data_IF_774281195375
#
_entry.id   IF_774281195375
#
_cell.length_a   1.000
_cell.length_b   1.000
_cell.length_c   1.000
_cell.angle_alpha   90.00
_cell.angle_beta   90.00
_cell.angle_gamma   90.00
#
_symmetry.space_group_name_H-M   'P 1'
#
loop_
_entity.id
_entity.type
_entity.pdbx_description
1 polymer ?
#
# COMPACT_ATOMS: atom_id res chain seq x y z
N UNK A 1 30.15 -41.97 -100.41
CA UNK A 1 29.30 -41.54 -100.98
C UNK A 1 27.82 -41.01 -100.12
N UNK A 2 27.64 -39.38 -100.82
CA UNK A 2 26.74 -38.56 -99.56
C UNK A 2 25.21 -39.18 -99.28
N UNK A 3 24.62 -39.12 -98.39
CA UNK A 3 23.37 -38.05 -98.32
C UNK A 3 23.22 -37.45 -96.96
N UNK A 4 23.74 -36.34 -96.54
CA UNK A 4 23.00 -35.27 -96.32
C UNK A 4 21.64 -35.72 -96.82
N UNK A 5 20.62 -35.60 -95.52
CA UNK A 5 19.44 -34.74 -95.85
C UNK A 5 19.13 -34.09 -94.76
N UNK A 6 18.94 -32.53 -94.96
CA UNK A 6 19.05 -31.26 -94.22
C UNK A 6 17.36 -30.64 -93.87
N UNK A 7 17.52 -30.02 -93.15
CA UNK A 7 16.11 -28.60 -92.37
C UNK A 7 15.09 -29.20 -92.08
N UNK A 8 15.04 -28.76 -90.52
CA UNK A 8 13.33 -28.91 -90.01
C UNK A 8 13.42 -28.16 -88.69
N UNK A 9 14.07 -26.53 -88.32
CA UNK A 9 13.65 -25.44 -87.69
C UNK A 9 12.19 -26.02 -86.81
N UNK A 10 12.42 -26.18 -85.70
CA UNK A 10 11.22 -25.11 -84.90
C UNK A 10 11.90 -24.88 -83.63
N UNK A 11 12.22 -23.52 -83.58
CA UNK A 11 12.04 -22.56 -82.35
C UNK A 11 11.54 -23.25 -81.28
N UNK A 12 11.15 -23.53 -80.18
CA UNK A 12 10.46 -23.03 -78.58
C UNK A 12 11.01 -22.96 -78.26
N UNK A 13 10.98 -22.23 -77.02
CA UNK A 13 11.59 -21.40 -75.71
C UNK A 13 11.09 -22.69 -74.49
N UNK A 14 11.44 -22.00 -73.45
CA UNK A 14 11.24 -21.73 -71.84
C UNK A 14 11.02 -23.77 -71.56
N UNK A 15 12.14 -23.88 -70.22
CA UNK A 15 11.85 -24.07 -69.02
C UNK A 15 13.13 -24.27 -68.91
N UNK A 16 13.76 -22.96 -68.23
CA UNK A 16 14.78 -22.66 -67.39
C UNK A 16 13.80 -22.49 -66.17
N UNK A 17 13.20 -23.36 -65.24
CA UNK A 17 12.88 -23.66 -64.17
C UNK A 17 13.94 -23.18 -62.84
N UNK A 18 14.33 -22.41 -62.87
CA UNK A 18 15.23 -22.03 -60.88
C UNK A 18 14.19 -22.31 -60.50
N UNK A 19 14.27 -22.65 -59.22
CA UNK A 19 14.20 -23.07 -57.90
C UNK A 19 13.94 -21.75 -57.27
N UNK A 20 12.64 -20.47 -57.59
CA UNK A 20 12.49 -19.64 -56.68
C UNK A 20 12.92 -19.53 -54.58
N UNK A 21 14.14 -19.41 -54.54
CA UNK A 21 13.97 -19.83 -53.04
C UNK A 21 14.54 -18.58 -52.02
N UNK A 22 13.50 -17.83 -52.26
CA UNK A 22 12.75 -16.30 -51.60
C UNK A 22 12.13 -16.44 -50.70
N UNK A 23 11.61 -17.82 -50.06
CA UNK A 23 10.25 -17.06 -48.84
C UNK A 23 10.90 -18.76 -46.97
N UNK A 24 11.52 -18.18 -46.56
CA UNK A 24 11.67 -18.77 -45.30
C UNK A 24 12.07 -18.13 -44.33
N UNK A 25 12.57 -16.85 -44.58
CA UNK A 25 12.88 -16.24 -43.16
C UNK A 25 12.30 -15.21 -42.82
N UNK A 26 11.12 -15.26 -43.01
CA UNK A 26 10.24 -14.27 -42.15
C UNK A 26 9.64 -14.21 -40.95
N UNK A 27 8.77 -15.62 -41.07
CA UNK A 27 8.17 -16.30 -39.86
C UNK A 27 9.43 -16.92 -38.71
N UNK A 28 10.46 -16.56 -38.91
CA UNK A 28 11.64 -17.30 -37.71
C UNK A 28 11.87 -16.13 -36.95
N UNK A 29 11.72 -14.87 -37.77
CA UNK A 29 12.48 -13.99 -37.23
C UNK A 29 11.35 -13.08 -36.48
N UNK A 30 9.76 -13.35 -36.79
CA UNK A 30 8.74 -12.64 -36.10
C UNK A 30 8.69 -13.64 -34.76
N UNK A 31 8.22 -14.86 -35.47
CA UNK A 31 8.14 -15.68 -34.02
C UNK A 31 8.69 -15.27 -32.82
N UNK A 32 10.44 -15.13 -32.94
CA UNK A 32 11.35 -14.74 -32.03
C UNK A 32 11.04 -13.50 -31.62
N UNK A 33 10.92 -12.12 -32.29
CA UNK A 33 10.63 -10.91 -31.78
C UNK A 33 9.28 -10.76 -31.07
N UNK A 34 7.96 -11.74 -31.45
CA UNK A 34 7.16 -11.76 -30.42
C UNK A 34 7.03 -12.27 -29.43
N UNK A 35 8.02 -13.63 -29.42
CA UNK A 35 8.55 -14.72 -28.01
C UNK A 35 9.56 -13.78 -26.99
N UNK A 36 10.18 -13.04 -27.85
CA UNK A 36 10.83 -11.81 -27.00
C UNK A 36 10.14 -10.99 -26.49
N UNK A 37 8.96 -10.34 -27.50
CA UNK A 37 7.79 -8.88 -26.89
C UNK A 37 7.10 -9.59 -26.09
N UNK A 38 6.73 -10.45 -25.66
CA UNK A 38 5.88 -11.35 -24.95
C UNK A 38 6.29 -11.26 -23.41
N UNK A 39 7.80 -12.00 -23.30
CA UNK A 39 8.54 -12.02 -22.23
C UNK A 39 8.74 -10.47 -21.64
N UNK A 40 9.17 -9.27 -22.41
CA UNK A 40 9.57 -8.55 -22.09
C UNK A 40 7.72 -7.87 -21.45
N UNK A 41 6.65 -8.08 -21.97
CA UNK A 41 5.38 -7.54 -21.23
C UNK A 41 5.10 -8.23 -20.04
N UNK A 42 5.83 -9.31 -19.87
CA UNK A 42 5.17 -10.01 -18.62
C UNK A 42 6.00 -10.00 -17.35
N UNK A 43 7.34 -9.43 -17.89
CA UNK A 43 8.13 -8.80 -16.77
C UNK A 43 7.90 -7.21 -16.47
N UNK A 44 7.00 -6.84 -17.14
CA UNK A 44 6.64 -5.21 -16.77
C UNK A 44 5.91 -5.28 -16.26
N UNK A 45 4.12 -6.21 -16.48
CA UNK A 45 3.02 -6.54 -15.37
C UNK A 45 3.30 -7.20 -13.94
N UNK A 46 4.15 -7.83 -14.08
CA UNK A 46 5.23 -8.16 -12.94
C UNK A 46 5.78 -7.49 -12.00
N UNK A 47 6.11 -6.36 -12.27
CA UNK A 47 7.29 -5.37 -12.08
C UNK A 47 5.99 -4.23 -11.26
N UNK A 48 4.86 -4.00 -12.24
CA UNK A 48 3.92 -3.18 -11.78
C UNK A 48 3.12 -3.87 -10.58
N UNK A 49 2.55 -4.93 -10.72
CA UNK A 49 2.13 -5.45 -9.29
C UNK A 49 2.96 -5.47 -8.57
N UNK A 50 3.86 -5.59 -8.19
CA UNK A 50 5.38 -5.18 -7.13
C UNK A 50 5.10 -4.47 -6.39
N UNK A 51 4.96 -3.10 -7.39
CA UNK A 51 5.09 -1.91 -6.78
C UNK A 51 3.52 -1.34 -6.51
N UNK A 52 2.12 -1.59 -7.08
CA UNK A 52 1.05 -1.53 -6.57
C UNK A 52 1.03 -2.28 -4.80
N UNK A 53 1.69 -3.03 -4.70
CA UNK A 53 1.70 -4.04 -3.24
C UNK A 53 2.15 -3.25 -2.66
N UNK A 54 4.07 -2.62 -2.85
CA UNK A 54 4.68 -2.07 -1.77
C UNK A 54 4.02 -0.90 -1.37
N UNK A 55 3.20 0.23 -2.41
CA UNK A 55 2.76 1.17 -1.88
C UNK A 55 1.56 0.86 -1.05
N UNK A 56 0.43 0.00 -1.43
CA UNK A 56 -0.50 -0.71 -0.38
C UNK A 56 0.03 -0.99 1.16
N UNK A 57 1.23 -1.29 1.31
CA UNK A 57 2.31 -1.62 2.39
C UNK A 57 2.60 -0.72 2.79
N UNK A 58 3.19 0.43 2.01
CA UNK A 58 3.10 1.84 2.68
C UNK A 58 2.26 2.45 3.22
N UNK A 59 0.94 2.23 2.83
CA UNK A 59 -0.27 3.16 3.15
C UNK A 59 -0.28 2.18 4.47
N UNK A 60 -0.47 1.10 4.83
CA UNK A 60 -1.03 0.23 5.76
C UNK A 60 -0.47 0.67 6.87
N UNK A 61 1.32 0.66 6.41
CA UNK A 61 2.25 1.11 7.72
C UNK A 61 2.07 2.51 7.96
N UNK A 62 1.40 3.34 7.27
CA UNK A 62 1.72 4.66 7.66
C UNK A 62 0.50 5.41 8.24
N UNK A 63 -1.02 4.46 7.83
CA UNK A 63 -2.09 4.60 8.60
C UNK A 63 -1.97 4.00 9.70
N UNK A 64 -1.23 2.28 10.27
CA UNK A 64 -0.74 1.84 11.44
C UNK A 64 -0.37 2.86 12.51
N UNK A 65 1.19 3.48 12.31
CA UNK A 65 1.68 4.42 12.73
C UNK A 65 0.85 5.60 13.52
N UNK A 66 0.24 6.32 12.53
CA UNK A 66 -0.67 7.57 12.66
C UNK A 66 -2.22 6.86 14.16
N UNK A 67 -2.78 5.71 13.80
CA UNK A 67 -3.60 5.17 14.80
C UNK A 67 -2.99 4.42 16.26
N UNK A 68 -1.52 3.91 16.45
CA UNK A 68 -0.90 3.53 17.23
C UNK A 68 -0.60 4.65 17.66
N UNK A 69 0.16 5.71 17.01
CA UNK A 69 0.27 7.00 17.85
C UNK A 69 -0.46 8.00 18.94
N UNK A 70 -1.82 7.99 18.15
CA UNK A 70 -3.13 8.11 18.53
C UNK A 70 -3.52 7.50 19.69
N UNK A 71 -3.61 6.16 19.81
CA UNK A 71 -4.28 5.59 20.98
C UNK A 71 -3.08 5.41 22.13
N UNK A 72 -1.77 5.57 21.91
CA UNK A 72 -0.68 5.52 22.61
C UNK A 72 -0.92 6.57 23.59
N UNK A 73 -0.76 7.80 22.43
CA UNK A 73 -0.74 9.32 22.82
C UNK A 73 -2.37 9.29 24.07
N UNK A 74 -3.03 9.05 23.58
CA UNK A 74 -4.91 8.98 24.71
C UNK A 74 -4.41 8.15 25.97
N UNK A 75 -3.36 7.24 26.11
CA UNK A 75 -3.78 5.98 27.24
C UNK A 75 -1.87 5.67 27.27
N UNK A 76 -0.89 6.33 27.20
CA UNK A 76 0.64 6.42 27.75
C UNK A 76 1.02 5.15 28.53
N UNK A 77 0.43 5.53 29.84
CA UNK A 77 1.20 4.25 30.20
C UNK A 77 1.01 2.72 30.19
N UNK A 78 -0.17 2.35 30.16
CA UNK A 78 -0.81 1.07 30.14
C UNK A 78 -0.27 0.53 28.52
N UNK A 79 -1.12 1.94 27.36
CA UNK A 79 -0.13 1.66 26.17
C UNK A 79 1.47 1.43 26.02
N UNK A 80 2.23 2.27 26.53
CA UNK A 80 3.83 1.99 26.23
C UNK A 80 3.97 0.99 26.77
N UNK A 81 3.45 0.50 28.61
CA UNK A 81 3.87 -0.90 28.71
C UNK A 81 3.74 -1.94 28.36
N UNK A 82 2.38 -2.14 27.31
CA UNK A 82 2.99 -3.30 26.52
C UNK A 82 3.57 -3.04 25.07
N UNK A 83 3.32 -2.12 24.87
CA UNK A 83 4.05 -1.63 23.61
C UNK A 83 5.83 -1.76 23.74
N UNK A 84 6.38 -1.40 24.53
CA UNK A 84 7.22 -0.84 24.73
C UNK A 84 8.67 -2.43 24.41
N UNK A 85 8.12 -3.79 24.37
CA UNK A 85 8.61 -4.42 23.83
C UNK A 85 9.04 -4.37 22.28
N UNK A 86 8.25 -4.07 21.33
CA UNK A 86 8.02 -3.43 20.08
C UNK A 86 9.94 -3.06 19.97
N UNK A 87 10.10 -1.94 20.56
CA UNK A 87 11.86 -1.01 21.21
C UNK A 87 12.65 -2.24 20.80
N UNK A 88 12.61 -3.73 21.65
CA UNK A 88 13.48 -4.48 21.41
C UNK A 88 13.55 -5.82 20.53
N UNK A 89 12.16 -5.55 19.98
CA UNK A 89 11.80 -6.76 18.83
C UNK A 89 13.10 -7.25 17.90
N UNK A 90 13.70 -8.48 17.33
CA UNK A 90 14.40 -8.65 16.88
C UNK A 90 14.43 -8.20 15.27
N UNK A 91 13.35 -8.34 14.56
CA UNK A 91 13.12 -7.34 13.25
C UNK A 91 13.93 -5.86 13.50
N UNK A 92 14.51 -4.98 12.64
CA UNK A 92 15.08 -3.53 12.64
C UNK A 92 14.02 -2.99 12.31
N UNK A 93 12.81 -3.50 11.24
CA UNK A 93 12.08 -2.69 10.72
C UNK A 93 10.93 -2.38 11.57
N UNK A 94 10.42 -3.26 12.65
CA UNK A 94 9.63 -3.32 13.54
C UNK A 94 9.93 -2.58 14.63
N UNK A 95 11.47 -2.55 14.38
CA UNK A 95 12.00 -1.07 15.49
C UNK A 95 12.13 0.18 15.49
N UNK A 96 12.54 0.16 13.78
CA UNK A 96 12.17 1.37 13.32
C UNK A 96 10.54 2.26 13.08
N UNK A 97 9.94 1.37 12.91
CA UNK A 97 8.21 1.65 13.26
C UNK A 97 7.73 1.93 14.67
N UNK A 98 8.01 1.47 15.52
CA UNK A 98 7.82 1.74 16.88
C UNK A 98 8.72 2.79 17.16
N UNK A 99 10.43 3.27 16.84
CA UNK A 99 10.42 4.96 16.96
C UNK A 99 10.06 5.50 16.37
N UNK A 100 9.34 6.02 15.19
CA UNK A 100 8.73 6.36 14.59
C UNK A 100 7.43 6.67 15.21
N UNK A 101 6.70 5.70 15.61
CA UNK A 101 5.41 5.85 16.71
C UNK A 101 5.28 6.73 17.93
N UNK A 102 7.27 6.58 18.31
CA UNK A 102 7.52 7.33 19.47
C UNK A 102 7.35 8.95 19.08
N UNK A 103 8.50 8.97 18.12
CA UNK A 103 8.64 10.45 17.56
C UNK A 103 7.32 10.57 17.25
N UNK A 104 6.72 10.40 16.74
CA UNK A 104 5.20 11.06 16.73
C UNK A 104 4.38 11.46 18.06
N UNK A 105 4.35 10.65 19.04
CA UNK A 105 4.25 10.99 20.32
C UNK A 105 4.36 12.00 20.68
N UNK A 106 6.07 12.04 20.73
CA UNK A 106 6.90 13.05 21.51
C UNK A 106 6.49 14.51 20.53
N UNK A 107 6.34 14.60 19.30
CA UNK A 107 6.22 16.00 18.29
C UNK A 107 5.06 16.10 18.57
N UNK A 108 3.59 15.45 18.82
CA UNK A 108 2.63 16.12 19.33
C UNK A 108 2.43 16.45 20.60
N UNK A 109 3.49 16.69 21.29
CA UNK A 109 3.72 17.13 22.29
C UNK A 109 3.00 15.97 23.56
N UNK A 110 3.54 15.09 23.55
CA UNK A 110 3.40 14.43 24.91
C UNK A 110 3.36 15.07 25.84
N UNK A 111 2.56 15.50 26.47
CA UNK A 111 2.45 16.06 28.34
C UNK A 111 2.53 14.48 28.66
N UNK A 112 4.18 14.54 28.94
CA UNK A 112 4.86 13.57 30.18
C UNK A 112 4.23 14.43 31.58
N UNK A 113 4.16 15.43 31.18
CA UNK A 113 3.78 16.18 32.34
C UNK A 113 2.23 16.06 32.90
N UNK A 114 1.40 15.19 31.68
CA UNK A 114 -0.14 14.43 32.15
C UNK A 114 -0.11 13.28 33.05
N UNK A 115 1.48 12.79 33.29
CA UNK A 115 1.33 12.48 34.69
C UNK A 115 2.02 13.29 35.61
N UNK A 116 2.23 14.25 35.67
CA UNK A 116 2.24 15.16 36.95
C UNK A 116 0.74 15.29 37.34
N UNK A 117 0.88 15.53 38.80
CA UNK A 117 -0.62 15.36 39.64
C UNK A 117 -1.12 16.95 38.97
N UNK A 118 -0.52 17.91 38.52
CA UNK A 118 -0.90 19.18 38.21
C UNK A 118 -1.85 19.00 37.44
N UNK A 119 -1.27 18.36 36.03
CA UNK A 119 -2.05 18.69 34.60
C UNK A 119 -3.29 17.81 34.34
N UNK A 120 -3.16 16.47 35.41
CA UNK A 120 -4.46 15.56 35.53
C UNK A 120 -5.45 16.31 36.55
N UNK A 121 -5.03 17.31 37.79
CA UNK A 121 -6.23 18.03 38.25
C UNK A 121 -6.39 18.73 37.58
N UNK A 122 -6.06 19.57 36.77
CA UNK A 122 -6.40 20.97 35.18
C UNK A 122 -7.61 19.46 34.29
N UNK A 123 -7.19 18.82 34.09
CA UNK A 123 -8.33 18.20 33.43
C UNK A 123 -9.57 17.76 34.13
N UNK A 124 -9.36 16.92 35.04
CA UNK A 124 -10.48 16.90 35.88
C UNK A 124 -11.16 17.83 36.51
N UNK A 125 -10.85 19.07 36.51
CA UNK A 125 -11.47 20.95 36.91
C UNK A 125 -12.39 20.63 35.85
N UNK A 126 -11.66 20.34 34.75
CA UNK A 126 -12.23 21.13 33.52
C UNK A 126 -13.68 20.01 33.13
N UNK A 127 -13.38 19.12 33.60
CA UNK A 127 -14.40 17.69 33.50
C UNK A 127 -15.54 18.29 34.21
N UNK A 128 -14.88 18.46 35.56
CA UNK A 128 -15.80 19.08 36.73
C UNK A 128 -16.85 20.36 36.62
N UNK A 129 -16.07 21.11 35.65
CA UNK A 129 -16.53 22.79 35.00
C UNK A 129 -17.52 22.20 34.03
N UNK A 130 -17.62 21.52 33.14
CA UNK A 130 -18.29 21.44 32.23
C UNK A 130 -19.77 20.33 32.76
N UNK A 131 -19.31 19.31 33.56
CA UNK A 131 -20.46 18.71 34.04
C UNK A 131 -20.96 19.51 34.62
N UNK A 132 -20.85 20.34 35.58
CA UNK A 132 -21.73 21.59 36.70
C UNK A 132 -21.64 22.58 36.11
N UNK A 133 -21.57 22.55 34.74
CA UNK A 133 -21.98 24.02 33.39
C UNK A 133 -23.91 24.04 34.05
N UNK A 134 -23.91 25.31 34.28
CA UNK A 134 -25.72 25.65 34.79
C UNK A 134 -25.72 26.41 33.21
N UNK A 135 -26.76 25.35 32.60
CA UNK A 135 -27.96 25.98 31.55
C UNK A 135 -28.53 26.52 31.42
N UNK A 136 -29.33 27.65 30.52
CA UNK A 136 -29.94 29.00 30.55
C UNK A 136 -31.16 28.76 31.98
N UNK A 137 -31.55 27.61 31.44
CA UNK A 137 -32.95 27.26 32.92
C UNK A 137 -32.16 26.64 34.35
N UNK A 138 -31.12 27.36 34.26
CA UNK A 138 -30.56 26.52 35.69
C UNK A 138 -30.58 25.22 35.47
N UNK A 139 -30.46 24.42 35.23
CA UNK A 139 -30.29 23.01 34.57
C UNK A 139 -28.94 22.41 34.46
N UNK A 140 -28.28 21.42 34.58
CA UNK A 140 -26.82 20.82 34.45
C UNK A 140 -27.04 19.99 33.13
N UNK A 141 -26.89 20.56 31.93
CA UNK A 141 -27.64 19.75 31.05
C UNK A 141 -26.72 18.18 30.72
N UNK A 142 -25.27 18.24 30.93
CA UNK A 142 -24.89 17.07 30.42
C UNK A 142 -24.73 16.23 31.51
N UNK A 143 -24.72 16.47 33.09
CA UNK A 143 -25.51 16.14 34.23
C UNK A 143 -26.70 15.37 34.12
N UNK A 144 -27.48 15.66 33.60
CA UNK A 144 -29.27 15.19 33.11
C UNK A 144 -29.16 14.48 32.32
N UNK A 145 -28.50 15.08 31.34
CA UNK A 145 -28.40 14.05 29.59
C UNK A 145 -28.23 12.01 30.20
N UNK A 146 -26.57 12.27 31.21
CA UNK A 146 -26.40 11.04 31.34
C UNK A 146 -27.02 10.49 32.91
N UNK A 147 -27.57 11.08 33.43
CA UNK A 147 -28.53 10.84 34.17
C UNK A 147 -29.88 9.85 33.38
N UNK A 148 -30.36 10.38 32.25
CA UNK A 148 -31.43 10.43 31.51
C UNK A 148 -31.25 9.05 30.83
N UNK A 149 -29.72 8.60 30.65
CA UNK A 149 -29.32 6.84 29.91
C UNK A 149 -29.52 6.25 31.00
N UNK A 150 -29.34 6.21 32.25
CA UNK A 150 -29.33 5.09 32.96
C UNK A 150 -30.99 4.81 33.31
N UNK A 151 -31.31 3.68 32.85
CA UNK A 151 -32.87 2.91 33.18
C UNK A 151 -32.88 3.29 34.93
N UNK A 152 -34.10 3.67 35.14
CA UNK A 152 -34.02 3.45 37.04
C UNK A 152 -34.38 1.83 37.36
N UNK A 153 -34.53 0.62 36.13
CA UNK A 153 -34.84 -0.92 36.32
C UNK A 153 -34.35 -1.05 37.41
N UNK A 154 -33.18 -0.65 37.90
CA UNK A 154 -32.40 -1.31 38.60
C UNK A 154 -32.01 -0.10 40.33
N UNK A 155 -33.27 0.72 40.72
CA UNK A 155 -32.61 1.34 41.31
C UNK A 155 -33.92 1.29 42.80
#
# INVERSE_FOLDING_TARGET
MNLLNDCGDDLNDDQNSLPDHHQTNNDRTTSNITSQTQQQQQQQQQSQMINQLQQKQQSLRNSTIVAMSNLLAANIESGLMRSIALGYHRDPQTRAAFMEVLTQILQQGTEFDTLAETVLADRFERLVELVTMIGDKGELPIAMALANVVSPQYM
#
